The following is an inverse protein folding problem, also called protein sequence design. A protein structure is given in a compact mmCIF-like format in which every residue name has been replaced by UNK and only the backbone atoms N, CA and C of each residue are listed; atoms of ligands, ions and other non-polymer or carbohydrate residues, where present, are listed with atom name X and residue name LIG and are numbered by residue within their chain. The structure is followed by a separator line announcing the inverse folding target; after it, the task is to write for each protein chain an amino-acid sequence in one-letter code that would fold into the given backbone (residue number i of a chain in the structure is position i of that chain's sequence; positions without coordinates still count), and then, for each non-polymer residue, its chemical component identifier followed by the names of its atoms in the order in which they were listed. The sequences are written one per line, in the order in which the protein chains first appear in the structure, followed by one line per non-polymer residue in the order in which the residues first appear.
data_IF_490233872335
#
_entry.id   IF_490233872335
#
_cell.length_a   1.000
_cell.length_b   1.000
_cell.length_c   1.000
_cell.angle_alpha   90.00
_cell.angle_beta   90.00
_cell.angle_gamma   90.00
#
_symmetry.space_group_name_H-M   'P 1'
#
loop_
_entity.id
_entity.type
_entity.pdbx_description
1 polymer ?
#
# COMPACT_ATOMS: atom_id res chain seq x y z
N UNK A 1 31.07 2.93 53.46
CA UNK A 1 30.86 1.31 52.76
C UNK A 1 30.57 1.75 50.97
N UNK A 2 31.56 1.28 50.13
CA UNK A 2 31.61 1.99 48.87
C UNK A 2 31.07 0.90 48.09
N UNK A 3 30.37 0.94 47.73
CA UNK A 3 29.50 0.16 46.17
C UNK A 3 30.38 0.30 45.27
N UNK A 4 30.88 -0.97 45.10
CA UNK A 4 31.62 -1.32 43.71
C UNK A 4 30.21 -1.42 42.73
N UNK A 5 30.53 -0.64 41.25
CA UNK A 5 29.39 -1.14 40.49
C UNK A 5 30.27 -2.19 39.58
N UNK A 6 30.28 -3.57 39.94
CA UNK A 6 31.03 -4.35 38.69
C UNK A 6 30.23 -4.36 37.05
N UNK A 7 30.37 -3.19 36.57
CA UNK A 7 29.64 -3.10 35.33
C UNK A 7 30.67 -4.19 33.99
N UNK A 8 30.29 -4.89 33.89
CA UNK A 8 31.55 -5.48 32.80
C UNK A 8 31.72 -5.15 31.84
N UNK A 9 32.93 -4.15 31.93
CA UNK A 9 33.48 -3.37 30.99
C UNK A 9 33.51 -4.36 29.46
N UNK A 10 32.44 -3.39 28.28
CA UNK A 10 31.84 -3.64 27.01
C UNK A 10 32.90 -3.21 26.06
N UNK A 11 33.40 -4.29 25.68
CA UNK A 11 34.99 -4.26 25.03
C UNK A 11 34.68 -4.18 23.58
N UNK A 12 35.36 -2.91 22.91
CA UNK A 12 35.35 -2.44 21.56
C UNK A 12 35.01 -3.81 20.84
N UNK A 13 35.88 -4.89 20.95
CA UNK A 13 35.87 -5.95 20.27
C UNK A 13 34.36 -6.32 20.39
N UNK A 14 33.97 -6.72 21.07
CA UNK A 14 32.34 -7.30 21.38
C UNK A 14 30.85 -6.25 20.69
N UNK A 15 31.53 -5.13 20.46
CA UNK A 15 30.28 -4.22 20.27
C UNK A 15 30.61 -4.49 18.34
N UNK A 16 31.96 -4.27 18.13
CA UNK A 16 32.36 -4.57 16.71
C UNK A 16 31.28 -6.02 16.19
N UNK A 17 32.35 -7.04 17.07
CA UNK A 17 31.25 -8.15 15.96
C UNK A 17 29.64 -7.86 16.41
N UNK A 18 29.18 -7.52 17.33
CA UNK A 18 27.73 -7.32 17.14
C UNK A 18 27.48 -6.65 16.09
N UNK A 19 27.94 -5.55 15.44
CA UNK A 19 27.61 -4.72 14.11
C UNK A 19 28.18 -5.56 13.28
N UNK A 20 29.27 -6.12 12.96
CA UNK A 20 29.10 -7.04 12.00
C UNK A 20 28.42 -8.13 11.51
N UNK A 21 27.91 -8.72 12.70
CA UNK A 21 27.04 -9.79 12.47
C UNK A 21 25.70 -9.15 12.50
N UNK A 22 24.87 -8.12 12.75
CA UNK A 22 23.93 -7.51 12.68
C UNK A 22 24.13 -6.70 11.24
N UNK A 23 25.31 -6.33 10.55
CA UNK A 23 25.32 -6.19 9.01
C UNK A 23 25.24 -7.08 8.20
N UNK A 24 25.34 -8.39 8.59
CA UNK A 24 25.78 -9.34 7.54
C UNK A 24 24.53 -10.06 7.36
N UNK A 25 23.57 -9.88 8.57
CA UNK A 25 22.56 -10.68 9.14
C UNK A 25 21.53 -9.48 7.80
N UNK A 26 21.27 -8.55 8.15
CA UNK A 26 20.21 -7.23 7.03
C UNK A 26 21.11 -7.74 5.71
N UNK A 27 22.61 -7.48 5.38
CA UNK A 27 22.59 -7.83 4.07
C UNK A 27 21.86 -8.89 3.39
N UNK A 28 21.97 -9.93 4.30
CA UNK A 28 21.46 -11.61 3.88
C UNK A 28 20.00 -11.25 3.42
N UNK A 29 19.51 -10.37 4.21
CA UNK A 29 17.84 -10.42 4.07
C UNK A 29 17.67 -9.38 3.23
N UNK A 30 18.18 -8.78 3.15
CA UNK A 30 18.11 -7.32 2.22
C UNK A 30 18.13 -8.61 0.52
N UNK A 31 18.93 -9.25 0.28
CA UNK A 31 19.67 -10.17 -0.75
C UNK A 31 18.44 -10.75 -1.19
N UNK A 32 18.20 -11.81 0.17
CA UNK A 32 16.77 -12.73 -0.18
C UNK A 32 15.19 -12.03 -0.37
N UNK A 33 15.53 -10.29 0.14
CA UNK A 33 14.39 -9.94 -0.39
C UNK A 33 14.16 -9.44 -2.21
N UNK A 34 15.65 -9.02 -2.15
CA UNK A 34 15.61 -8.68 -3.76
C UNK A 34 15.48 -10.18 -4.74
N UNK A 35 15.66 -11.19 -4.31
CA UNK A 35 15.69 -12.15 -5.25
C UNK A 35 14.74 -12.30 -6.23
N UNK A 36 13.43 -12.34 -5.99
CA UNK A 36 12.28 -12.62 -6.44
C UNK A 36 12.06 -11.69 -7.62
N UNK A 37 12.41 -10.63 -7.22
CA UNK A 37 12.98 -9.43 -8.65
C UNK A 37 13.73 -9.50 -9.41
N UNK A 38 15.25 -9.60 -8.68
CA UNK A 38 15.96 -10.12 -9.77
C UNK A 38 15.56 -11.33 -10.86
N UNK A 39 15.39 -12.27 -10.18
CA UNK A 39 14.53 -13.43 -11.03
C UNK A 39 13.53 -13.57 -11.83
N UNK A 40 12.65 -12.52 -11.74
CA UNK A 40 11.76 -11.23 -12.66
C UNK A 40 12.10 -11.02 -13.65
N UNK A 41 13.32 -10.25 -13.61
CA UNK A 41 14.28 -9.26 -14.41
C UNK A 41 14.66 -10.60 -15.50
N UNK A 42 15.39 -11.64 -14.78
CA UNK A 42 16.07 -12.65 -15.76
C UNK A 42 15.06 -13.58 -16.72
N UNK A 43 13.96 -13.78 -15.66
CA UNK A 43 12.79 -14.73 -17.06
C UNK A 43 12.40 -13.60 -17.54
N UNK A 44 12.27 -12.48 -17.92
CA UNK A 44 11.67 -12.01 -18.50
C UNK A 44 12.47 -11.72 -20.08
N UNK A 45 14.03 -12.33 -19.83
CA UNK A 45 15.01 -12.35 -20.74
C UNK A 45 15.40 -13.72 -21.32
N UNK A 46 14.45 -14.70 -20.77
CA UNK A 46 14.39 -16.56 -21.19
C UNK A 46 13.37 -16.71 -21.89
N UNK A 47 13.08 -17.64 -22.47
CA UNK A 47 12.54 -18.14 -23.56
C UNK A 47 11.44 -19.10 -22.85
N UNK A 48 10.17 -19.08 -23.06
CA UNK A 48 8.95 -19.54 -22.01
C UNK A 48 9.20 -21.27 -21.46
N UNK A 49 9.90 -21.86 -22.64
CA UNK A 49 10.26 -23.40 -22.25
C UNK A 49 11.41 -23.57 -21.36
N UNK A 50 12.17 -22.62 -21.23
CA UNK A 50 13.50 -22.44 -20.70
C UNK A 50 12.94 -21.82 -18.59
N UNK A 51 11.81 -21.22 -18.81
CA UNK A 51 11.00 -20.80 -17.72
C UNK A 51 10.84 -22.05 -16.66
N UNK A 52 10.01 -22.99 -17.68
CA UNK A 52 9.57 -23.97 -17.52
C UNK A 52 10.47 -25.15 -16.79
N UNK A 53 11.14 -25.45 -17.49
CA UNK A 53 12.22 -26.07 -17.11
C UNK A 53 12.93 -26.44 -15.36
N UNK A 54 13.22 -24.54 -14.85
CA UNK A 54 13.65 -24.33 -13.83
C UNK A 54 13.82 -23.36 -13.66
N UNK A 55 14.79 -22.59 -12.76
CA UNK A 55 14.98 -21.38 -11.70
C UNK A 55 16.35 -21.80 -12.88
N UNK A 56 17.07 -20.55 -12.74
CA UNK A 56 18.34 -19.38 -13.56
C UNK A 56 18.68 -18.56 -13.10
N UNK A 57 19.52 -18.14 -12.61
CA UNK A 57 20.29 -16.82 -12.22
C UNK A 57 20.76 -16.06 -13.32
N UNK A 58 21.11 -16.87 -14.48
CA UNK A 58 21.47 -16.29 -15.67
C UNK A 58 20.22 -15.07 -16.64
N UNK A 59 20.95 -14.43 -17.13
CA UNK A 59 19.69 -13.63 -18.10
C UNK A 59 19.60 -15.12 -19.83
N UNK A 60 18.89 -14.57 -20.44
CA UNK A 60 18.69 -15.28 -21.23
C UNK A 60 18.92 -14.07 -22.73
N UNK A 61 18.35 -14.57 -24.44
CA UNK A 61 18.59 -13.72 -25.28
C UNK A 61 17.29 -13.42 -25.90
N UNK A 62 15.97 -12.96 -24.61
CA UNK A 62 14.58 -13.80 -25.38
C UNK A 62 14.12 -12.27 -25.62
N UNK A 63 14.44 -11.40 -25.06
CA UNK A 63 14.24 -10.13 -24.20
C UNK A 63 13.16 -9.26 -25.10
N UNK A 64 13.49 -9.29 -26.57
CA UNK A 64 13.39 -8.40 -27.97
C UNK A 64 11.99 -9.36 -28.07
N UNK A 65 12.15 -10.58 -28.26
CA UNK A 65 11.18 -11.19 -29.11
C UNK A 65 10.14 -11.31 -27.88
N UNK A 66 10.17 -11.64 -26.63
CA UNK A 66 9.15 -11.09 -25.31
C UNK A 66 8.70 -10.01 -25.52
N UNK A 67 9.10 -8.93 -25.47
CA UNK A 67 8.53 -7.55 -25.83
C UNK A 67 7.77 -7.46 -27.17
N UNK A 68 8.32 -7.92 -27.96
CA UNK A 68 7.45 -7.98 -29.46
C UNK A 68 6.21 -8.79 -29.41
N UNK A 69 6.26 -10.04 -28.56
CA UNK A 69 4.87 -10.68 -28.22
C UNK A 69 4.04 -10.22 -27.33
N UNK A 70 4.62 -9.42 -26.40
CA UNK A 70 3.72 -8.88 -24.77
C UNK A 70 3.05 -7.79 -25.75
N UNK A 71 3.72 -6.81 -26.89
CA UNK A 71 2.79 -5.80 -27.43
C UNK A 71 2.04 -6.49 -28.05
N UNK A 72 2.03 -7.41 -29.05
CA UNK A 72 1.01 -8.37 -29.85
C UNK A 72 -0.21 -8.38 -29.33
N UNK A 73 0.11 -9.40 -27.95
CA UNK A 73 -0.93 -9.86 -27.22
C UNK A 73 -1.94 -8.80 -26.11
N UNK A 74 -1.16 -8.01 -26.29
CA UNK A 74 -1.82 -6.71 -25.90
C UNK A 74 -3.30 -6.12 -26.83
N UNK A 75 -2.87 -6.43 -27.71
CA UNK A 75 -3.62 -6.21 -28.71
C UNK A 75 -5.03 -7.21 -29.11
N UNK A 76 -4.42 -8.49 -28.86
CA UNK A 76 -5.79 -9.24 -28.67
C UNK A 76 -6.50 -9.35 -27.25
N UNK A 77 -5.51 -8.63 -26.33
CA UNK A 77 -6.43 -9.00 -24.93
C UNK A 77 -7.43 -7.09 -24.67
N UNK A 78 -7.29 -6.49 -25.95
CA UNK A 78 -8.29 -5.18 -26.18
C UNK A 78 -7.88 -3.90 -25.32
N UNK A 79 -6.57 -4.42 -24.49
CA UNK A 79 -6.48 -3.11 -23.55
C UNK A 79 -4.63 -3.35 -24.11
N UNK A 80 -4.23 -2.12 -23.54
CA UNK A 80 -2.60 -1.99 -23.24
C UNK A 80 -1.99 -2.18 -21.76
N UNK A 81 -1.24 -2.42 -21.57
CA UNK A 81 -0.46 -2.16 -20.29
C UNK A 81 -0.51 -0.59 -19.98
N UNK A 82 -0.47 0.14 -20.93
CA UNK A 82 -0.05 1.64 -20.30
C UNK A 82 -1.86 2.11 -19.87
N UNK A 83 -2.69 1.91 -20.95
CA UNK A 83 -4.02 1.68 -20.12
C UNK A 83 -4.34 1.06 -18.88
N UNK A 84 -3.88 -0.05 -18.89
CA UNK A 84 -4.71 -0.16 -17.56
C UNK A 84 -3.76 0.32 -16.26
N UNK A 85 -2.00 0.45 -16.42
CA UNK A 85 -1.61 1.24 -15.50
C UNK A 85 -2.72 2.86 -15.31
N UNK A 86 -2.67 3.33 -16.32
CA UNK A 86 -3.84 4.83 -16.21
C UNK A 86 -4.92 4.18 -15.27
N UNK A 87 -6.05 3.28 -15.40
CA UNK A 87 -7.16 2.97 -14.97
C UNK A 87 -6.44 2.60 -13.39
N UNK A 88 -5.16 1.46 -13.19
CA UNK A 88 -5.27 1.82 -11.78
C UNK A 88 -4.92 3.04 -11.69
N UNK A 89 -4.33 3.89 -11.60
CA UNK A 89 -3.93 5.24 -11.03
C UNK A 89 -5.25 5.96 -11.20
N UNK A 90 -6.40 5.86 -12.07
CA UNK A 90 -7.39 6.79 -11.97
C UNK A 90 -8.52 5.86 -10.49
N UNK A 91 -8.12 4.74 -10.21
CA UNK A 91 -8.70 4.08 -8.76
C UNK A 91 -8.23 4.73 -7.83
N UNK A 92 -6.49 4.13 -7.62
CA UNK A 92 -5.93 3.93 -6.94
C UNK A 92 -5.60 5.64 -5.62
N UNK A 93 -5.43 6.42 -6.80
CA UNK A 93 -5.58 7.75 -6.07
C UNK A 93 -6.23 8.72 -5.70
N UNK A 94 -7.43 8.80 -6.10
CA UNK A 94 -8.59 9.10 -5.34
C UNK A 94 -9.35 8.59 -4.36
N UNK A 95 -9.01 6.94 -4.53
CA UNK A 95 -9.21 6.37 -3.30
C UNK A 95 -8.57 6.59 -1.88
N UNK A 96 -7.08 6.33 -1.85
CA UNK A 96 -5.90 7.02 -1.16
C UNK A 96 -6.33 8.35 -0.61
N UNK A 97 -6.30 9.06 -1.39
CA UNK A 97 -7.29 10.66 -0.88
C UNK A 97 -8.13 10.68 0.12
N UNK A 98 -8.91 10.03 -0.60
CA UNK A 98 -10.45 10.02 0.27
C UNK A 98 -10.34 8.87 1.24
N UNK A 99 -9.76 8.34 1.77
CA UNK A 99 -9.49 6.97 2.66
C UNK A 99 -8.46 8.05 3.96
N UNK A 100 -7.33 8.55 3.50
CA UNK A 100 -6.47 9.08 4.04
C UNK A 100 -6.78 10.16 4.92
N UNK A 101 -7.76 11.13 4.20
CA UNK A 101 -8.29 12.93 4.69
C UNK A 101 -9.11 12.38 5.31
N UNK A 102 -10.44 11.60 5.52
CA UNK A 102 -11.63 11.11 5.79
C UNK A 102 -11.08 9.63 7.39
N UNK A 103 -10.19 9.35 7.10
CA UNK A 103 -9.79 8.74 8.48
C UNK A 103 -8.82 9.39 9.14
N UNK A 104 -8.53 10.64 8.83
CA UNK A 104 -7.49 11.88 9.59
C UNK A 104 -8.58 12.41 10.51
N UNK A 105 -9.80 12.84 9.84
CA UNK A 105 -11.23 13.54 9.91
C UNK A 105 -11.67 12.68 10.96
N UNK A 106 -12.18 11.24 10.99
CA UNK A 106 -12.33 10.89 11.66
C UNK A 106 -11.92 10.69 12.79
N UNK A 107 -10.45 10.12 12.60
CA UNK A 107 -9.72 10.16 14.28
C UNK A 107 -9.75 11.26 14.89
N UNK A 108 -10.02 12.35 14.25
CA UNK A 108 -9.55 13.97 14.93
C UNK A 108 -10.84 14.15 15.73
N UNK A 109 -12.00 13.61 15.30
CA UNK A 109 -13.31 13.82 15.57
C UNK A 109 -13.37 12.71 16.85
N UNK A 110 -12.92 11.68 16.98
CA UNK A 110 -12.76 10.76 18.06
C UNK A 110 -11.95 11.51 19.18
N UNK A 111 -10.74 12.05 18.71
CA UNK A 111 -9.83 12.46 19.43
C UNK A 111 -10.32 13.30 20.48
N UNK A 112 -10.54 14.44 19.55
CA UNK A 112 -10.76 15.70 20.84
C UNK A 112 -12.15 15.64 21.16
N UNK A 113 -13.11 15.39 20.48
CA UNK A 113 -14.64 15.92 21.21
C UNK A 113 -14.77 14.82 21.95
N UNK A 114 -15.71 15.30 23.35
CA UNK A 114 -16.35 14.34 23.81
C UNK A 114 -17.58 14.37 23.81
N UNK A 115 -18.44 13.37 23.35
CA UNK A 115 -19.68 12.75 23.10
C UNK A 115 -20.31 11.64 23.70
N UNK A 116 -21.44 11.56 24.38
CA UNK A 116 -21.92 10.38 24.74
C UNK A 116 -22.12 8.79 24.05
N UNK A 117 -21.94 8.62 22.60
CA UNK A 117 -21.52 7.59 22.01
C UNK A 117 -19.93 7.44 21.79
N UNK A 118 -19.36 7.83 22.12
CA UNK A 118 -17.83 8.02 21.89
C UNK A 118 -16.84 6.60 21.65
N UNK A 119 -17.29 6.44 22.71
CA UNK A 119 -16.61 4.54 23.11
C UNK A 119 -17.46 3.59 22.33
N UNK A 120 -18.66 3.68 21.78
CA UNK A 120 -19.45 2.94 21.19
C UNK A 120 -18.81 3.06 19.38
N UNK A 121 -18.71 4.53 19.17
CA UNK A 121 -18.46 4.48 17.65
C UNK A 121 -16.84 4.11 17.60
N UNK A 122 -16.14 4.24 18.38
CA UNK A 122 -14.65 3.27 18.61
C UNK A 122 -14.60 2.06 18.66
N UNK A 123 -15.53 1.60 19.26
CA UNK A 123 -15.32 -0.08 19.58
C UNK A 123 -16.05 -0.77 18.29
N UNK A 124 -17.35 0.41 17.33
CA UNK A 124 -17.75 0.13 16.65
C UNK A 124 -16.79 -0.48 15.30
N UNK A 125 -15.90 0.89 14.83
CA UNK A 125 -15.09 1.43 14.06
C UNK A 125 -13.84 -0.41 13.77
N UNK A 126 -13.14 -0.54 15.48
CA UNK A 126 -12.54 -1.78 16.05
C UNK A 126 -13.60 -3.36 15.45
N UNK A 127 -14.41 -3.52 15.79
CA UNK A 127 -15.46 -4.29 15.16
C UNK A 127 -15.19 -4.78 13.77
N UNK A 128 -15.60 -3.54 12.89
CA UNK A 128 -15.96 -3.50 11.56
C UNK A 128 -14.52 -4.14 10.90
N UNK A 129 -13.20 -3.56 11.27
CA UNK A 129 -11.66 -3.60 11.18
C UNK A 129 -11.68 -5.45 11.13
N UNK A 130 -12.59 -6.59 12.14
CA UNK A 130 -12.41 -7.51 12.14
C UNK A 130 -13.20 -8.32 11.28
N UNK A 131 -13.70 -8.29 10.34
CA UNK A 131 -14.80 -8.36 9.39
C UNK A 131 -14.03 -8.13 8.32
N UNK A 132 -13.79 -9.60 7.65
CA UNK A 132 -13.15 -10.50 6.11
C UNK A 132 -14.22 -9.39 5.18
N UNK A 133 -13.47 -8.40 4.50
CA UNK A 133 -13.82 -7.56 3.28
C UNK A 133 -15.03 -8.79 2.40
N UNK A 134 -14.33 -9.88 1.93
CA UNK A 134 -15.20 -10.96 1.11
C UNK A 134 -16.32 -11.02 1.74
N UNK A 135 -16.50 -10.95 2.86
CA UNK A 135 -17.86 -11.44 3.31
C UNK A 135 -19.23 -10.43 2.96
N UNK A 136 -18.66 -9.27 2.53
CA UNK A 136 -19.39 -8.30 2.27
C UNK A 136 -19.37 -8.02 0.67
N UNK A 137 -18.84 -9.07 -0.09
CA UNK A 137 -18.79 -8.95 -1.69
C UNK A 137 -20.08 -9.22 -2.48
N UNK A 138 -20.42 -9.93 -2.14
CA UNK A 138 -22.01 -10.52 -2.64
C UNK A 138 -23.07 -9.81 -2.45
N UNK A 139 -23.48 -8.83 -1.27
CA UNK A 139 -24.35 -8.01 -1.01
C UNK A 139 -23.78 -6.59 -1.48
N UNK A 140 -22.32 -6.17 -1.55
CA UNK A 140 -22.03 -5.21 -2.45
C UNK A 140 -22.10 -5.13 -3.86
N UNK A 141 -21.83 -5.79 -4.64
CA UNK A 141 -21.88 -6.36 -5.98
C UNK A 141 -23.02 -6.52 -6.04
N UNK A 142 -24.49 -7.04 -5.47
CA UNK A 142 -26.17 -6.41 -5.98
C UNK A 142 -26.52 -5.19 -5.73
N UNK A 143 -25.89 -5.04 -4.70
CA UNK A 143 -26.23 -2.90 -4.04
C UNK A 143 -25.57 -2.32 -5.12
N UNK A 144 -24.38 -2.36 -5.97
CA UNK A 144 -23.82 -1.52 -7.35
C UNK A 144 -24.80 -2.04 -8.81
N UNK A 145 -25.64 -3.29 -8.51
CA UNK A 145 -26.39 -3.61 -9.65
C UNK A 145 -27.32 -2.90 -9.43
N UNK A 146 -28.08 -2.56 -8.41
CA UNK A 146 -29.50 -1.89 -8.00
C UNK A 146 -28.99 -0.41 -8.21
N UNK A 147 -27.87 0.29 -8.03
CA UNK A 147 -27.48 1.76 -8.24
C UNK A 147 -26.78 1.91 -9.75
N UNK A 148 -27.11 0.85 -10.90
CA UNK A 148 -26.33 1.23 -12.14
C UNK A 148 -25.29 1.54 -12.25
N UNK A 149 -23.59 1.13 -11.20
CA UNK A 149 -22.59 1.28 -11.12
C UNK A 149 -21.86 0.36 -11.51
N UNK A 150 -21.98 -0.66 -11.80
CA UNK A 150 -21.40 -1.63 -12.70
C UNK A 150 -20.91 -1.37 -13.83
N UNK A 151 -19.49 -1.75 -13.73
CA UNK A 151 -18.49 -1.70 -15.35
C UNK A 151 -17.96 -0.04 -14.76
N UNK A 152 -18.25 0.37 -13.87
CA UNK A 152 -17.71 2.10 -13.30
C UNK A 152 -16.99 2.01 -12.16
N UNK A 153 -15.90 2.94 -12.23
CA UNK A 153 -14.82 2.90 -11.34
C UNK A 153 -15.26 3.25 -9.75
N UNK A 154 -16.49 3.88 -9.43
CA UNK A 154 -17.34 4.45 -8.27
C UNK A 154 -17.10 3.74 -7.17
N UNK A 155 -17.91 2.14 -7.48
CA UNK A 155 -17.81 1.21 -6.57
C UNK A 155 -16.18 0.93 -5.85
N UNK A 156 -15.23 1.37 -6.63
CA UNK A 156 -13.65 0.89 -5.88
C UNK A 156 -13.41 1.81 -5.97
N UNK A 157 -13.82 3.43 -5.68
CA UNK A 157 -13.06 5.02 -5.40
C UNK A 157 -14.13 5.46 -3.85
N UNK A 158 -15.75 5.26 -4.10
CA UNK A 158 -16.18 5.74 -2.95
C UNK A 158 -16.04 5.22 -1.61
N UNK A 159 -16.13 4.02 -1.33
CA UNK A 159 -15.75 3.05 0.06
C UNK A 159 -14.85 3.21 0.52
N UNK A 160 -13.30 4.05 -0.03
CA UNK A 160 -12.49 4.26 0.31
C UNK A 160 -12.38 5.21 1.36
N UNK A 161 -13.78 6.27 1.52
CA UNK A 161 -14.21 7.40 2.68
C UNK A 161 -13.77 6.28 4.26
N UNK A 162 -14.30 5.45 3.66
CA UNK A 162 -14.76 4.70 5.16
C UNK A 162 -13.28 3.33 5.42
N UNK A 163 -12.58 3.91 5.54
CA UNK A 163 -11.70 2.68 6.18
C UNK A 163 -10.82 2.92 7.40
N UNK A 164 -11.68 1.89 8.33
CA UNK A 164 -11.44 1.64 9.62
C UNK A 164 -10.01 1.50 9.85
N UNK A 165 -9.34 0.50 9.35
CA UNK A 165 -7.83 0.73 9.98
C UNK A 165 -7.09 1.89 9.69
N UNK A 166 -7.49 2.62 8.94
CA UNK A 166 -6.64 3.78 8.74
C UNK A 166 -7.09 4.86 9.51
N UNK A 167 -8.45 4.64 9.65
CA UNK A 167 -9.13 5.48 10.85
C UNK A 167 -8.33 5.27 12.30
N UNK A 168 -8.37 3.91 12.83
CA UNK A 168 -7.30 3.43 14.23
C UNK A 168 -5.79 3.78 13.77
N UNK A 169 -4.96 3.72 12.68
CA UNK A 169 -3.68 4.36 12.83
C UNK A 169 -3.44 5.61 13.00
N UNK A 170 -4.29 6.41 12.30
CA UNK A 170 -4.54 7.93 12.65
C UNK A 170 -4.91 8.40 13.98
N UNK A 171 -5.73 7.48 14.39
CA UNK A 171 -6.19 7.97 16.18
C UNK A 171 -5.24 7.62 16.82
N UNK A 172 -4.13 6.35 16.66
CA UNK A 172 -3.11 6.13 17.64
C UNK A 172 -2.06 7.15 17.43
N UNK A 173 -1.44 7.77 16.06
CA UNK A 173 -0.83 8.88 15.85
C UNK A 173 -0.79 10.08 16.78
N UNK A 174 -2.22 10.52 16.39
CA UNK A 174 -2.65 11.89 17.57
C UNK A 174 -2.80 11.42 19.17
N UNK A 175 -2.94 10.35 19.70
CA UNK A 175 -2.69 10.23 20.82
C UNK A 175 -1.43 10.72 21.65
N UNK A 176 -0.01 10.73 20.25
CA UNK A 176 0.60 10.46 20.77
C UNK A 176 1.61 12.36 20.18
N UNK A 177 0.65 12.77 19.72
CA UNK A 177 1.45 14.01 18.83
C UNK A 177 0.66 15.20 19.03
N UNK A 178 -0.62 15.25 19.28
CA UNK A 178 -1.64 16.35 19.30
C UNK A 178 -1.95 16.20 20.51
N UNK A 179 -1.29 16.98 21.13
CA UNK A 179 -1.59 17.85 22.67
C UNK A 179 -3.56 18.82 22.94
N UNK A 180 -4.22 18.19 23.50
CA UNK A 180 -5.74 18.92 23.46
C UNK A 180 -5.22 20.32 23.85
N UNK A 181 -4.53 20.96 24.10
CA UNK A 181 -4.01 22.41 24.25
C UNK A 181 -3.99 23.15 23.04
N UNK A 182 -3.45 22.49 22.28
CA UNK A 182 -2.91 23.20 20.73
C UNK A 182 -4.63 23.52 20.09
N UNK A 183 -5.74 22.74 20.22
CA UNK A 183 -6.80 23.13 20.11
C UNK A 183 -7.65 23.62 20.44
N UNK A 184 -7.50 23.98 21.99
CA UNK A 184 -7.88 25.06 22.70
C UNK A 184 -7.26 26.28 22.56
N UNK A 185 -6.16 26.20 22.67
CA UNK A 185 -5.96 27.84 21.99
C UNK A 185 -6.66 28.04 20.74
N UNK A 186 -5.86 27.60 19.85
CA UNK A 186 -7.09 27.52 18.60
C UNK A 186 -8.36 28.03 18.49
N UNK A 187 -8.68 27.45 19.65
CA UNK A 187 -10.57 28.16 20.06
C UNK A 187 -10.42 29.51 20.72
N UNK A 188 -9.97 29.68 21.47
CA UNK A 188 -9.45 30.94 22.06
C UNK A 188 -9.24 32.22 21.22
N UNK A 189 -8.39 31.64 19.69
CA UNK A 189 -7.97 32.65 18.29
C UNK A 189 -9.28 32.32 17.71
N UNK A 190 -10.15 31.74 18.22
CA UNK A 190 -11.19 32.38 17.18
C UNK A 190 -11.30 31.30 16.07
N UNK A 191 -10.44 30.31 16.16
CA UNK A 191 -10.69 29.43 14.60
C UNK A 191 -11.78 28.71 14.78
N UNK A 192 -12.40 28.55 13.59
CA UNK A 192 -13.18 27.48 13.34
C UNK A 192 -12.61 25.92 13.51
N UNK A 193 -13.44 25.20 13.70
CA UNK A 193 -13.20 23.78 13.93
C UNK A 193 -12.30 22.77 12.45
N UNK A 194 -13.22 22.89 11.25
CA UNK A 194 -12.40 22.86 10.20
C UNK A 194 -11.43 22.95 9.37
N UNK A 195 -11.19 24.78 9.90
CA UNK A 195 -10.10 25.52 9.84
C UNK A 195 -8.98 25.01 10.68
N UNK A 196 -9.35 25.03 11.84
CA UNK A 196 -8.13 24.33 12.85
C UNK A 196 -7.45 22.60 12.24
N UNK A 197 -8.61 21.87 11.94
CA UNK A 197 -8.31 20.36 11.36
C UNK A 197 -7.13 20.49 9.86
N UNK A 198 -7.49 21.83 8.83
CA UNK A 198 -6.86 21.54 7.74
C UNK A 198 -5.39 22.47 8.09
N UNK A 199 -5.31 23.05 9.14
CA UNK A 199 -4.19 24.12 9.37
C UNK A 199 -3.72 23.50 10.04
N UNK A 200 -3.98 23.13 11.34
CA UNK A 200 -2.93 22.88 12.52
C UNK A 200 -2.79 21.59 12.66
N UNK A 201 -3.78 20.69 12.47
CA UNK A 201 -4.28 18.95 12.56
C UNK A 201 -3.39 18.66 11.56
N UNK A 202 -3.68 18.60 10.54
CA UNK A 202 -3.24 17.76 8.83
C UNK A 202 -1.77 17.77 9.02
N UNK A 203 -1.33 19.44 8.54
CA UNK A 203 0.10 19.37 8.72
C UNK A 203 1.03 18.53 9.92
N UNK A 204 0.47 18.78 11.63
CA UNK A 204 1.17 17.85 12.55
C UNK A 204 0.91 16.70 11.81
N UNK A 205 0.04 16.11 11.74
CA UNK A 205 -0.25 14.22 11.01
C UNK A 205 0.66 14.24 9.28
N UNK A 206 1.34 14.94 8.98
CA UNK A 206 1.82 14.31 8.13
C UNK A 206 2.57 13.32 7.79
N UNK A 207 3.27 12.86 8.63
CA UNK A 207 3.90 11.46 9.16
C UNK A 207 3.52 10.53 8.84
N UNK A 208 1.80 10.16 9.90
CA UNK A 208 0.95 9.35 9.81
C UNK A 208 0.14 9.64 8.71
N UNK A 209 0.30 10.49 8.12
CA UNK A 209 -1.03 10.68 6.71
C UNK A 209 0.02 10.27 5.30
N UNK A 210 1.52 10.18 5.43
CA UNK A 210 2.45 9.79 4.15
C UNK A 210 2.80 8.72 4.44
N UNK A 211 2.44 7.80 6.08
CA UNK A 211 2.86 5.96 5.75
C UNK A 211 1.35 5.44 5.23
N UNK A 212 -0.03 5.79 6.03
CA UNK A 212 -1.21 5.74 5.35
C UNK A 212 -1.84 5.60 4.35
N UNK A 213 -0.84 6.69 3.15
CA UNK A 213 -0.98 6.78 1.81
C UNK A 213 0.00 5.75 1.31
N UNK A 214 0.64 5.44 1.57
CA UNK A 214 1.42 4.72 0.52
C UNK A 214 1.16 3.45 1.19
N UNK A 215 0.27 2.91 2.41
CA UNK A 215 0.08 1.66 2.30
C UNK A 215 -1.70 1.52 1.77
N UNK A 216 -2.22 2.52 1.46
CA UNK A 216 -3.51 2.09 1.17
C UNK A 216 -3.42 2.17 -0.55
N UNK A 217 -2.36 3.28 -1.38
CA UNK A 217 -2.63 3.33 -2.53
C UNK A 217 -1.53 1.61 -2.90
N UNK A 218 -0.73 1.31 -2.16
CA UNK A 218 -0.18 -0.16 -2.26
C UNK A 218 -1.57 -0.96 -2.38
N UNK A 219 -2.42 -1.16 -1.36
CA UNK A 219 -3.77 -2.24 -0.74
C UNK A 219 -4.81 -1.84 -2.21
N UNK A 220 -5.02 -0.18 -3.08
CA UNK A 220 -5.94 -0.23 -3.84
C UNK A 220 -5.40 -1.14 -5.19
N UNK A 221 -3.65 -0.26 -5.28
CA UNK A 221 -2.96 -1.09 -6.50
C UNK A 221 -3.03 -2.16 -7.07
N UNK A 222 -2.70 -3.12 -5.62
CA UNK A 222 -2.41 -4.51 -5.59
C UNK A 222 -3.94 -5.33 -5.43
N UNK A 223 -5.28 -4.44 -5.67
CA UNK A 223 -6.57 -4.72 -5.30
C UNK A 223 -6.93 -5.38 -6.43
N UNK A 224 -7.26 -6.80 -6.94
CA UNK A 224 -7.89 -7.69 -7.94
C UNK A 224 -8.78 -8.55 -7.30
N UNK A 225 -9.19 -8.25 -6.68
CA UNK A 225 -10.78 -9.19 -5.97
C UNK A 225 -11.99 -8.33 -6.29
N UNK A 226 -12.10 -7.23 -6.02
CA UNK A 226 -12.87 -6.39 -6.17
C UNK A 226 -13.45 -5.18 -7.35
N UNK A 227 -12.13 -5.11 -8.20
CA UNK A 227 -12.06 -4.97 -9.10
C UNK A 227 -12.96 -5.85 -10.58
N UNK A 228 -12.05 -7.23 -9.64
CA UNK A 228 -12.77 -8.34 -10.90
C UNK A 228 -14.55 -8.76 -11.07
N UNK A 229 -14.71 -7.98 -10.05
CA UNK A 229 -16.23 -8.41 -8.93
C UNK A 229 -17.08 -6.95 -10.34
N UNK A 230 -16.41 -5.94 -10.15
CA UNK A 230 -17.02 -4.44 -10.78
C UNK A 230 -16.87 -4.24 -12.34
N UNK A 231 -15.20 -4.55 -13.08
CA UNK A 231 -15.07 -4.17 -14.16
C UNK A 231 -15.52 -5.50 -15.31
N UNK A 232 -16.23 -5.36 -16.61
CA UNK A 232 -16.23 -6.19 -17.26
C UNK A 232 -16.08 -5.73 -18.27
N UNK A 233 -16.02 -4.37 -18.53
CA UNK A 233 -15.18 -3.66 -19.90
C UNK A 233 -13.17 -3.73 -20.05
N UNK A 234 -12.89 -4.53 -21.23
CA UNK A 234 -11.71 -5.20 -21.64
C UNK A 234 -11.18 -3.37 -21.59
N UNK A 235 -11.25 -1.97 -22.07
CA UNK A 235 -10.66 -1.11 -21.94
C UNK A 235 -10.32 -0.31 -20.46
N UNK A 236 -11.24 -0.76 -19.70
CA UNK A 236 -11.67 -0.12 -18.33
C UNK A 236 -10.92 -1.03 -17.33
N UNK A 237 -10.19 -2.29 -17.52
CA UNK A 237 -9.06 -3.45 -16.65
C UNK A 237 -8.05 -2.64 -15.63
N UNK A 238 -8.21 -2.97 -14.67
CA UNK A 238 -6.78 -2.74 -13.72
C UNK A 238 -5.42 -3.15 -14.06
N UNK A 239 -4.59 -2.77 -13.65
CA UNK A 239 -3.00 -3.57 -13.87
C UNK A 239 -3.05 -4.66 -13.69
N UNK A 240 -3.57 -5.00 -12.20
CA UNK A 240 -4.08 -6.65 -11.97
C UNK A 240 -4.73 -7.54 -12.48
N UNK A 241 -6.07 -6.96 -12.94
CA UNK A 241 -6.82 -7.32 -13.79
C UNK A 241 -6.20 -8.22 -15.37
N UNK A 242 -4.91 -7.07 -15.89
CA UNK A 242 -4.42 -6.84 -17.13
C UNK A 242 -3.18 -8.21 -17.20
N UNK A 243 -2.35 -7.87 -16.18
CA UNK A 243 -1.67 -9.21 -15.29
C UNK A 243 -2.49 -10.66 -15.77
N UNK A 244 -3.55 -11.06 -14.24
CA UNK A 244 -4.01 -12.23 -15.00
C UNK A 244 -4.35 -12.34 -15.94
N UNK A 245 -4.91 -11.59 -16.85
CA UNK A 245 -5.31 -12.14 -18.66
C UNK A 245 -4.13 -12.37 -19.20
N UNK A 246 -2.96 -12.04 -18.91
CA UNK A 246 -1.64 -12.79 -19.81
C UNK A 246 -1.61 -14.48 -18.82
N UNK A 247 -2.38 -14.97 -18.11
CA UNK A 247 -1.86 -15.81 -17.68
C UNK A 247 -3.31 -16.27 -17.62
N UNK A 248 -4.52 -16.18 -18.11
CA UNK A 248 -5.78 -16.69 -18.12
C UNK A 248 -5.86 -18.28 -19.31
N UNK A 249 -4.61 -18.02 -20.34
CA UNK A 249 -4.27 -19.36 -20.90
C UNK A 249 -3.62 -20.39 -20.63
N UNK A 250 -3.60 -21.55 -19.47
CA UNK A 250 -3.27 -22.08 -18.73
C UNK A 250 -2.53 -23.33 -19.62
N UNK A 251 -2.22 -23.36 -20.83
CA UNK A 251 -2.11 -24.61 -21.20
C UNK A 251 -1.44 -23.76 -22.81
N UNK A 252 -1.42 -22.26 -23.15
CA UNK A 252 -0.59 -21.43 -24.02
C UNK A 252 -0.13 -20.32 -23.19
N UNK A 253 0.23 -20.29 -22.12
CA UNK A 253 1.22 -19.48 -21.15
C UNK A 253 2.13 -18.62 -21.42
N UNK A 254 2.19 -18.27 -22.65
CA UNK A 254 4.02 -17.35 -22.47
C UNK A 254 4.45 -16.65 -21.11
N UNK A 255 5.24 -17.76 -20.46
CA UNK A 255 5.92 -16.73 -18.95
C UNK A 255 6.84 -15.56 -19.22
N UNK A 256 7.54 -16.01 -20.97
CA UNK A 256 8.57 -14.61 -21.18
C UNK A 256 7.78 -13.55 -21.28
N UNK A 257 6.33 -13.50 -21.94
CA UNK A 257 5.41 -12.21 -21.77
C UNK A 257 4.72 -12.01 -20.43
N UNK A 258 4.64 -12.81 -19.49
CA UNK A 258 4.23 -12.67 -18.40
C UNK A 258 5.41 -12.13 -17.58
N UNK A 259 6.32 -12.35 -17.40
CA UNK A 259 7.47 -11.64 -16.58
C UNK A 259 7.63 -10.05 -17.17
N UNK A 260 7.89 -9.85 -18.04
CA UNK A 260 7.78 -8.88 -19.32
C UNK A 260 6.83 -7.78 -18.49
N UNK A 261 5.30 -8.54 -18.70
CA UNK A 261 4.48 -7.75 -18.18
C UNK A 261 4.46 -7.70 -16.14
N UNK A 262 4.90 -8.47 -15.77
CA UNK A 262 4.97 -8.08 -14.22
C UNK A 262 5.97 -7.01 -14.17
N UNK A 263 7.32 -6.95 -14.88
CA UNK A 263 8.70 -6.35 -14.57
C UNK A 263 8.16 -4.95 -14.51
N UNK A 264 7.11 -5.03 -16.03
CA UNK A 264 6.17 -3.20 -16.02
C UNK A 264 5.67 -2.37 -14.94
N UNK A 265 5.22 -3.98 -14.76
CA UNK A 265 3.75 -3.36 -13.40
C UNK A 265 4.28 -3.02 -12.45
N UNK A 266 5.86 -3.48 -11.82
CA UNK A 266 6.30 -3.29 -10.51
C UNK A 266 6.80 -1.20 -10.59
N UNK A 267 7.39 -1.31 -11.65
CA UNK A 267 7.49 0.36 -11.40
C UNK A 267 7.19 1.07 -11.04
N UNK A 268 5.47 1.89 -11.09
CA UNK A 268 5.13 2.56 -10.67
C UNK A 268 4.88 2.70 -9.04
N UNK A 269 4.97 1.21 -8.78
CA UNK A 269 5.18 0.61 -7.41
C UNK A 269 6.31 1.68 -6.86
N UNK A 270 7.62 1.07 -7.33
CA UNK A 270 8.73 1.77 -6.78
C UNK A 270 8.74 3.40 -6.94
N UNK A 271 8.66 3.89 -8.17
CA UNK A 271 8.36 5.21 -8.15
C UNK A 271 7.73 5.80 -6.96
N UNK A 272 6.34 5.46 -6.59
CA UNK A 272 5.53 5.51 -4.94
C UNK A 272 6.36 5.48 -3.85
N UNK A 273 7.26 4.39 -3.92
CA UNK A 273 8.11 4.10 -2.81
C UNK A 273 9.34 5.52 -2.62
N UNK A 274 9.89 5.52 -3.69
CA UNK A 274 11.05 6.16 -4.05
C UNK A 274 10.48 7.99 -3.42
N UNK A 275 9.07 8.22 -4.01
CA UNK A 275 8.82 9.61 -3.84
C UNK A 275 8.50 9.72 -2.28
N UNK A 276 7.62 9.00 -1.49
CA UNK A 276 7.32 8.84 -0.49
C UNK A 276 8.36 8.27 0.95
N UNK A 277 9.34 7.52 0.20
CA UNK A 277 10.37 7.01 1.44
C UNK A 277 10.66 7.84 2.68
N UNK A 278 11.58 9.05 2.36
CA UNK A 278 11.34 9.78 3.12
C UNK A 278 10.49 10.47 4.36
N UNK A 279 9.23 10.11 3.90
CA UNK A 279 8.37 10.24 4.71
C UNK A 279 8.19 8.85 5.85
N UNK A 280 8.20 8.13 5.55
CA UNK A 280 7.77 6.57 6.31
C UNK A 280 9.14 6.63 6.97
N UNK A 281 10.72 7.20 7.21
CA UNK A 281 11.48 6.95 8.02
C UNK A 281 10.91 7.80 9.20
N UNK A 282 10.44 9.18 8.60
CA UNK A 282 9.88 10.05 9.89
C UNK A 282 8.88 9.50 10.76
N UNK A 283 8.24 8.88 10.02
CA UNK A 283 6.86 8.25 10.95
C UNK A 283 7.55 6.92 11.79
N UNK A 284 7.97 6.12 11.07
CA UNK A 284 8.62 4.82 12.22
C UNK A 284 9.19 5.58 13.51
N UNK A 285 9.99 6.46 13.21
CA UNK A 285 11.07 6.96 14.44
C UNK A 285 10.39 7.52 15.36
N UNK A 286 9.16 8.02 14.74
CA UNK A 286 8.25 8.76 16.48
C UNK A 286 7.57 7.57 16.80
N UNK A 287 7.06 6.75 16.24
CA UNK A 287 6.14 5.33 16.96
C UNK A 287 7.15 4.54 17.49
N UNK A 288 8.52 4.54 17.45
CA UNK A 288 9.80 3.92 18.21
C UNK A 288 10.47 3.56 19.02
N UNK A 289 10.33 5.58 19.48
CA UNK A 289 10.51 5.82 20.80
C UNK A 289 10.02 5.81 22.00
N UNK A 290 9.32 5.28 22.81
CA UNK A 290 9.10 5.08 24.02
C UNK A 290 9.76 4.29 24.62
N UNK A 291 10.94 5.18 25.69
CA UNK A 291 11.46 5.04 26.86
C UNK A 291 11.39 6.83 27.75
#
# INVERSE_FOLDING_TARGET
MKVTSNAPAITDKSVLRSKIIRAFVLIFLCLLSLLPFYLMFVNSTRASNDIKAGISFMFGSQLQDNLANFASKQVGLGVTVLQSMLNSFTVALPATILSVYFSALTAYGIHVYTFKLKNFAWGFILAVMMVPTQVFAIGFYKFMIQLDLIDTYWPLIIPAITTPAVVFFMRQYLRGSLPLEIIEAARIDGSGEFHTFNTIVIPMMKPAIATQAIFQFVASWNNLFMPSLIINSSNKKTLTMFVQMLTAESFKTDYGIVFVGLAITILPMFLMYFLLSKYIVAGVALGGVKE
#
